data_IF_224926238737
#
_entry.id   IF_224926238737
#
_cell.length_a   1.000
_cell.length_b   1.000
_cell.length_c   1.000
_cell.angle_alpha   90.00
_cell.angle_beta   90.00
_cell.angle_gamma   90.00
#
_symmetry.space_group_name_H-M   'P 1'
#
loop_
_entity.id
_entity.type
_entity.pdbx_description
1 polymer ?
#
# COMPACT_ATOMS: atom_id res chain seq x y z
N UNK A 1 -59.53 -8.57 20.93
CA UNK A 1 -59.24 -9.38 22.18
C UNK A 1 -57.48 -8.91 23.13
N UNK A 2 -56.97 -8.53 24.18
CA UNK A 2 -55.70 -7.89 24.38
C UNK A 2 -54.54 -8.93 24.28
N UNK A 3 -53.66 -8.27 24.97
CA UNK A 3 -52.36 -8.78 25.24
C UNK A 3 -51.03 -8.62 24.75
N UNK A 4 -49.71 -8.14 25.17
CA UNK A 4 -48.99 -7.24 26.44
C UNK A 4 -48.01 -7.15 25.77
N UNK A 5 -47.72 -5.70 25.86
CA UNK A 5 -46.22 -4.91 25.64
C UNK A 5 -45.36 -5.52 27.12
N UNK A 6 -43.77 -5.83 26.24
CA UNK A 6 -42.86 -5.80 27.54
C UNK A 6 -41.69 -5.54 27.07
N UNK A 7 -41.59 -4.52 27.60
CA UNK A 7 -40.30 -3.60 27.29
C UNK A 7 -39.40 -4.12 27.89
N UNK A 8 -38.28 -3.95 28.06
CA UNK A 8 -37.54 -4.24 28.67
C UNK A 8 -35.97 -3.27 28.95
N UNK A 9 -35.99 -1.90 29.07
CA UNK A 9 -35.04 -1.46 29.26
C UNK A 9 -33.47 -2.22 30.31
N UNK A 10 -32.52 -1.28 30.47
CA UNK A 10 -31.47 -1.35 32.00
C UNK A 10 -30.05 -1.67 30.77
N UNK A 11 -28.84 -1.64 31.23
CA UNK A 11 -28.19 -0.52 32.15
C UNK A 11 -26.82 -0.03 31.35
N UNK A 12 -26.56 0.91 31.76
CA UNK A 12 -25.19 1.91 32.15
C UNK A 12 -24.26 0.60 32.35
N UNK A 13 -23.02 0.66 32.03
CA UNK A 13 -21.64 1.11 32.41
C UNK A 13 -20.48 1.90 31.74
N UNK A 14 -20.57 2.85 31.67
CA UNK A 14 -19.72 3.53 32.72
C UNK A 14 -18.11 3.17 32.24
N UNK A 15 -17.57 4.59 31.63
CA UNK A 15 -16.31 4.47 31.00
C UNK A 15 -15.61 4.78 32.16
N UNK A 16 -14.04 3.86 31.91
CA UNK A 16 -12.69 3.58 32.89
C UNK A 16 -11.51 3.93 31.83
N UNK A 17 -10.97 5.44 31.73
CA UNK A 17 -9.87 6.07 31.75
C UNK A 17 -8.84 5.37 32.47
N UNK A 18 -7.91 4.97 32.08
CA UNK A 18 -6.56 4.61 33.06
C UNK A 18 -5.42 5.36 32.24
N UNK A 19 -5.08 6.50 32.87
CA UNK A 19 -4.23 7.45 32.60
C UNK A 19 -2.98 6.51 33.04
N UNK A 20 -2.25 5.92 32.54
CA UNK A 20 -0.49 5.58 32.81
C UNK A 20 0.39 6.34 32.54
N UNK A 21 0.43 7.62 33.25
CA UNK A 21 2.42 7.94 32.40
C UNK A 21 3.44 7.26 33.71
N UNK A 22 3.96 6.56 33.44
CA UNK A 22 5.51 6.23 33.89
C UNK A 22 6.27 6.71 32.90
N UNK A 23 6.72 7.93 33.55
CA UNK A 23 8.19 8.45 33.17
C UNK A 23 9.28 7.95 34.10
N UNK A 24 10.30 6.91 33.84
CA UNK A 24 11.13 6.62 34.30
C UNK A 24 12.62 6.96 33.78
N UNK A 25 12.64 7.96 34.38
CA UNK A 25 14.39 8.31 34.11
C UNK A 25 15.40 7.34 34.57
N UNK A 26 16.33 6.79 33.75
CA UNK A 26 17.27 5.75 33.59
C UNK A 26 18.36 6.85 33.20
N UNK A 27 19.01 7.17 34.01
CA UNK A 27 20.80 7.65 33.83
C UNK A 27 21.88 6.02 34.01
N UNK A 28 21.74 5.43 33.35
CA UNK A 28 23.24 4.71 33.04
C UNK A 28 24.67 5.00 33.24
N UNK A 29 25.02 5.31 33.78
CA UNK A 29 26.76 5.66 33.34
C UNK A 29 27.31 4.16 33.46
N UNK A 30 27.88 4.51 31.58
CA UNK A 30 28.84 3.82 31.15
C UNK A 30 30.18 3.82 31.01
N UNK A 31 31.13 2.65 31.30
CA UNK A 31 32.41 3.12 32.12
C UNK A 31 33.18 3.33 30.88
N UNK A 32 34.29 4.28 30.22
CA UNK A 32 34.88 3.87 29.67
C UNK A 32 35.98 2.50 29.90
N UNK A 33 36.18 2.13 28.89
CA UNK A 33 37.45 1.05 28.62
C UNK A 33 37.82 1.52 27.13
N UNK A 34 39.05 2.11 26.68
CA UNK A 34 40.25 1.79 26.21
C UNK A 34 39.89 1.24 24.29
N UNK A 35 40.12 2.91 24.06
CA UNK A 35 41.22 2.76 22.44
C UNK A 35 41.88 1.71 22.18
N UNK A 36 40.81 1.32 20.85
CA UNK A 36 41.39 0.74 19.54
C UNK A 36 41.28 1.61 18.33
N UNK A 37 41.98 2.31 18.05
CA UNK A 37 42.37 3.09 16.50
C UNK A 37 41.79 2.38 15.94
N UNK A 38 40.53 1.53 15.58
CA UNK A 38 39.90 1.63 14.15
C UNK A 38 40.21 3.12 13.27
N UNK A 39 40.83 2.54 12.20
CA UNK A 39 41.07 3.78 10.75
C UNK A 39 39.87 3.35 10.55
N UNK A 40 38.55 4.97 11.13
CA UNK A 40 37.05 5.33 10.69
C UNK A 40 37.98 5.57 9.18
N UNK A 41 38.08 5.00 8.14
CA UNK A 41 37.87 5.47 6.75
C UNK A 41 36.63 6.12 6.63
N UNK A 42 36.42 6.79 6.67
CA UNK A 42 34.93 8.29 6.41
C UNK A 42 34.70 7.54 4.97
N UNK A 43 33.91 7.03 5.30
CA UNK A 43 32.63 6.23 4.50
C UNK A 43 32.12 7.78 4.09
N UNK A 44 32.40 8.42 3.47
CA UNK A 44 31.71 10.04 3.01
C UNK A 44 30.40 9.77 3.52
N UNK A 45 29.66 10.40 4.32
CA UNK A 45 28.49 10.34 4.30
C UNK A 45 27.65 10.77 2.81
N UNK A 46 27.54 9.53 2.46
CA UNK A 46 26.25 9.81 0.52
C UNK A 46 24.89 9.72 1.10
N UNK A 47 24.64 10.31 2.07
CA UNK A 47 23.78 11.22 2.67
C UNK A 47 23.42 12.69 2.39
N UNK A 48 23.91 13.03 1.02
CA UNK A 48 23.32 14.21 0.28
C UNK A 48 21.82 13.64 -0.15
N UNK A 49 21.57 14.89 0.33
CA UNK A 49 19.69 14.74 0.62
C UNK A 49 19.22 14.64 -1.24
N UNK A 50 18.61 13.15 -2.11
CA UNK A 50 18.74 13.02 -3.12
C UNK A 50 17.47 14.10 -3.33
N UNK A 51 17.90 15.38 -4.00
CA UNK A 51 16.73 16.12 -4.40
C UNK A 51 16.28 15.26 -5.59
N UNK A 52 15.37 13.94 -4.96
CA UNK A 52 14.30 13.66 -6.02
C UNK A 52 13.24 14.83 -6.21
N UNK A 53 13.53 15.74 -7.00
CA UNK A 53 12.61 16.23 -7.61
C UNK A 53 11.37 15.88 -7.39
N UNK A 54 10.43 16.48 -6.83
CA UNK A 54 9.38 15.85 -6.25
C UNK A 54 8.18 15.30 -7.47
N UNK A 55 9.05 14.31 -8.46
CA UNK A 55 7.80 13.76 -9.59
C UNK A 55 6.39 13.45 -8.64
N UNK A 56 6.01 14.20 -8.77
CA UNK A 56 4.28 13.87 -8.01
C UNK A 56 4.20 12.71 -9.02
N UNK A 57 3.91 11.81 -8.37
CA UNK A 57 3.77 10.73 -9.05
C UNK A 57 2.62 10.91 -10.34
N UNK A 58 2.85 10.55 -11.46
CA UNK A 58 1.76 11.03 -12.43
C UNK A 58 0.92 9.48 -12.53
N UNK A 59 0.80 8.58 -11.32
CA UNK A 59 0.18 7.71 -11.22
C UNK A 59 -1.17 8.31 -10.56
N UNK A 60 -2.13 8.41 -10.94
CA UNK A 60 -3.66 8.21 -10.25
C UNK A 60 -4.01 7.05 -10.19
N UNK A 61 -4.53 7.05 -8.69
CA UNK A 61 -5.26 5.81 -8.45
C UNK A 61 -7.15 5.31 -9.11
N UNK A 62 -7.01 4.23 -9.66
CA UNK A 62 -8.35 4.12 -9.75
C UNK A 62 -9.25 3.32 -9.37
N UNK A 63 -10.23 3.75 -8.10
CA UNK A 63 -10.37 2.85 -7.31
C UNK A 63 -12.08 2.06 -7.77
N UNK A 64 -12.52 3.10 -8.61
CA UNK A 64 -13.32 2.38 -9.86
C UNK A 64 -13.50 0.98 -10.24
N UNK A 65 -12.41 1.38 -10.45
CA UNK A 65 -11.56 0.18 -11.91
C UNK A 65 -11.44 -0.83 -10.77
N UNK A 66 -10.38 -0.85 -9.59
CA UNK A 66 -9.87 -1.95 -8.43
C UNK A 66 -11.62 -2.06 -7.58
N UNK A 67 -12.33 -1.53 -7.65
CA UNK A 67 -13.88 -1.52 -6.65
C UNK A 67 -14.61 -2.84 -7.83
N UNK A 68 -14.53 -2.77 -9.39
CA UNK A 68 -15.28 -2.96 -10.22
C UNK A 68 -14.44 -4.63 -10.41
N UNK A 69 -13.15 -4.94 -10.49
CA UNK A 69 -11.92 -5.99 -10.74
C UNK A 69 -12.37 -7.08 -9.65
N UNK A 70 -12.15 -6.15 -8.11
CA UNK A 70 -12.78 -7.19 -6.91
C UNK A 70 -14.08 -7.71 -6.66
N UNK A 71 -14.87 -6.94 -7.35
CA UNK A 71 -16.70 -7.45 -7.38
C UNK A 71 -16.99 -8.72 -8.51
N UNK A 72 -16.40 -8.79 -9.69
CA UNK A 72 -16.40 -9.51 -10.57
C UNK A 72 -15.36 -10.64 -11.14
N UNK A 73 -14.51 -10.75 -10.55
CA UNK A 73 -13.21 -11.42 -10.17
C UNK A 73 -12.89 -12.64 -9.26
N UNK A 74 -13.41 -13.98 -8.85
CA UNK A 74 -13.27 -14.88 -8.08
C UNK A 74 -11.96 -14.81 -7.67
N UNK A 75 -11.95 -15.65 -6.71
CA UNK A 75 -10.30 -15.63 -5.89
C UNK A 75 -9.46 -14.26 -5.28
N UNK A 76 -10.20 -13.00 -5.80
CA UNK A 76 -9.08 -12.19 -5.46
C UNK A 76 -9.27 -11.29 -4.21
N UNK A 77 -8.16 -11.13 -3.37
CA UNK A 77 -8.51 -10.68 -1.88
C UNK A 77 -8.35 -8.98 -1.85
N UNK A 78 -7.37 -8.60 -2.86
CA UNK A 78 -6.88 -7.24 -2.82
C UNK A 78 -6.77 -7.43 -4.56
N UNK A 79 -7.26 -5.17 -4.52
CA UNK A 79 -6.80 -5.21 -6.18
C UNK A 79 -6.20 -3.60 -6.14
N UNK A 80 -5.37 -3.30 -6.13
CA UNK A 80 -5.17 -2.13 -6.43
C UNK A 80 -4.59 -1.50 -8.24
N UNK A 81 -5.12 -0.82 -8.45
CA UNK A 81 -5.01 -0.32 -9.89
C UNK A 81 -4.67 1.28 -9.84
N UNK A 82 -3.72 1.19 -10.75
CA UNK A 82 -2.86 2.28 -10.52
C UNK A 82 -2.60 2.60 -12.60
N UNK A 83 -3.27 4.20 -12.73
CA UNK A 83 -3.22 5.07 -14.35
C UNK A 83 -2.04 5.68 -14.60
N UNK A 84 -0.97 5.14 -15.56
CA UNK A 84 -0.24 6.52 -15.87
C UNK A 84 -0.57 6.97 -17.30
N UNK A 85 -0.86 7.83 -17.93
CA UNK A 85 -1.46 7.98 -19.25
C UNK A 85 -2.20 7.42 -19.71
N UNK A 86 -2.50 6.64 -20.74
CA UNK A 86 -3.18 5.38 -21.48
C UNK A 86 -3.13 4.08 -21.10
N UNK A 87 -2.01 4.06 -19.92
CA UNK A 87 -1.44 2.56 -19.22
C UNK A 87 -2.18 2.67 -17.81
N UNK A 88 -2.96 1.05 -17.37
CA UNK A 88 -3.44 0.60 -16.07
C UNK A 88 -2.09 -0.10 -15.74
N UNK A 89 -1.69 -0.33 -14.63
CA UNK A 89 -0.68 -1.17 -13.59
C UNK A 89 -1.57 -1.72 -12.78
N UNK A 90 -2.24 -2.97 -12.57
CA UNK A 90 -2.95 -3.75 -11.49
C UNK A 90 -1.87 -4.90 -10.74
N UNK A 91 -2.19 -4.08 -9.67
CA UNK A 91 -1.73 -5.44 -8.80
C UNK A 91 -3.04 -6.38 -8.04
N UNK A 92 -3.14 -7.49 -8.22
CA UNK A 92 -3.91 -8.57 -7.84
C UNK A 92 -3.70 -9.61 -6.67
N UNK A 93 -3.88 -9.28 -5.69
CA UNK A 93 -3.71 -10.40 -4.87
C UNK A 93 -4.65 -11.67 -4.61
N UNK A 94 -4.17 -12.46 -4.61
CA UNK A 94 -4.64 -13.93 -5.34
C UNK A 94 -3.97 -15.34 -5.08
N UNK A 95 -4.28 -16.26 -5.03
CA UNK A 95 -3.62 -17.81 -5.14
C UNK A 95 -3.20 -18.06 -6.58
N UNK A 96 -1.81 -18.69 -6.25
CA UNK A 96 -1.04 -19.06 -7.72
C UNK A 96 -1.95 -20.08 -8.74
N UNK A 97 -3.18 -20.43 -7.59
CA UNK A 97 -3.81 -21.82 -8.98
C UNK A 97 -4.67 -20.80 -9.55
N UNK A 98 -5.29 -19.29 -9.11
CA UNK A 98 -6.07 -18.63 -9.79
C UNK A 98 -5.80 -17.49 -10.60
N UNK A 99 -4.11 -16.93 -10.22
CA UNK A 99 -3.67 -16.01 -10.53
C UNK A 99 -3.80 -15.65 -12.46
N UNK A 100 -3.74 -16.93 -13.31
CA UNK A 100 -3.65 -16.48 -14.35
C UNK A 100 -5.06 -16.05 -14.77
N UNK A 101 -6.21 -16.82 -14.27
CA UNK A 101 -7.21 -16.30 -14.93
C UNK A 101 -7.59 -15.14 -13.92
N UNK A 102 -7.81 -14.59 -12.79
CA UNK A 102 -8.05 -13.80 -12.29
C UNK A 102 -7.18 -12.47 -13.20
N UNK A 103 -6.07 -12.74 -13.77
CA UNK A 103 -4.96 -11.49 -14.44
C UNK A 103 -5.58 -11.12 -16.05
N UNK A 104 -6.12 -12.33 -16.65
CA UNK A 104 -7.28 -12.52 -17.89
C UNK A 104 -8.76 -11.56 -17.54
N UNK A 105 -8.95 -12.19 -16.43
CA UNK A 105 -10.64 -11.29 -15.98
C UNK A 105 -10.14 -9.88 -16.08
N UNK A 106 -9.43 -9.44 -14.77
CA UNK A 106 -9.02 -8.03 -14.47
C UNK A 106 -8.77 -7.29 -15.69
N UNK A 107 -8.08 -7.97 -16.71
CA UNK A 107 -7.48 -7.23 -17.95
C UNK A 107 -9.06 -6.78 -19.15
N UNK A 108 -9.59 -8.35 -19.11
CA UNK A 108 -11.39 -8.05 -19.86
C UNK A 108 -11.99 -6.80 -19.23
N UNK A 109 -12.10 -6.75 -17.96
CA UNK A 109 -12.77 -5.75 -16.81
C UNK A 109 -12.17 -4.42 -17.55
N UNK A 110 -10.88 -4.08 -17.16
CA UNK A 110 -10.54 -2.64 -17.65
C UNK A 110 -10.81 -2.32 -18.91
N UNK A 111 -10.50 -3.30 -20.03
CA UNK A 111 -10.64 -2.81 -21.33
C UNK A 111 -12.17 -2.67 -21.56
N UNK A 112 -12.84 -3.27 -20.94
CA UNK A 112 -14.67 -2.69 -21.39
C UNK A 112 -15.04 -1.66 -20.62
N UNK A 113 -14.43 -1.51 -19.56
CA UNK A 113 -14.87 -0.04 -18.45
C UNK A 113 -14.50 0.77 -18.46
N UNK A 114 -12.60 0.57 -19.42
CA UNK A 114 -12.34 2.35 -19.82
C UNK A 114 -11.52 2.19 -21.43
N UNK A 115 -11.95 2.53 -22.01
CA UNK A 115 -11.84 2.12 -23.21
C UNK A 115 -10.46 3.10 -23.99
N UNK A 116 -10.43 4.43 -23.11
CA UNK A 116 -9.15 5.32 -23.30
C UNK A 116 -7.69 4.68 -22.50
N UNK A 117 -7.99 3.22 -21.69
CA UNK A 117 -6.89 2.85 -21.55
C UNK A 117 -6.55 1.76 -22.32
N UNK A 118 -5.05 2.34 -23.06
CA UNK A 118 -4.65 1.61 -24.44
C UNK A 118 -4.07 0.21 -23.98
N UNK A 119 -2.79 0.14 -22.78
CA UNK A 119 -2.29 -0.53 -22.62
C UNK A 119 -2.74 -0.79 -21.30
N UNK A 120 -3.16 -2.32 -20.92
CA UNK A 120 -3.28 -2.94 -19.22
C UNK A 120 -2.02 -3.98 -18.66
N UNK A 121 -1.42 -3.80 -17.74
CA UNK A 121 -0.49 -4.47 -17.19
C UNK A 121 -1.45 -5.15 -15.96
N UNK A 122 -0.95 -6.81 -15.70
CA UNK A 122 -1.78 -6.62 -14.72
C UNK A 122 -0.78 -7.87 -14.34
N UNK A 123 -0.31 -8.18 -13.08
CA UNK A 123 0.28 -8.94 -12.71
C UNK A 123 0.20 -9.38 -11.02
N UNK A 124 0.42 -10.30 -10.88
CA UNK A 124 -0.03 -10.92 -8.95
C UNK A 124 1.24 -11.27 -8.07
N UNK A 125 2.25 -10.47 -8.55
CA UNK A 125 3.65 -10.38 -7.91
C UNK A 125 3.34 -10.07 -6.30
N UNK A 126 3.89 -10.57 -5.41
CA UNK A 126 3.71 -9.83 -4.00
C UNK A 126 4.45 -8.79 -3.46
N UNK A 127 5.41 -8.14 -3.86
CA UNK A 127 6.24 -7.54 -4.02
C UNK A 127 5.57 -6.03 -4.64
N UNK A 128 5.12 -6.19 -5.79
CA UNK A 128 4.43 -5.30 -6.54
C UNK A 128 2.56 -5.28 -6.19
N UNK A 129 1.99 -5.94 -5.46
CA UNK A 129 1.07 -5.81 -4.68
C UNK A 129 1.21 -4.78 -3.69
N UNK A 130 2.19 -5.11 -2.27
CA UNK A 130 2.73 -4.55 -1.45
C UNK A 130 2.57 -3.45 -1.48
N UNK A 131 3.36 -2.81 -2.44
CA UNK A 131 4.04 -1.58 -2.88
C UNK A 131 2.93 -0.77 -3.70
N UNK A 132 2.17 -1.06 -4.19
CA UNK A 132 0.83 -0.56 -4.73
C UNK A 132 -0.32 0.26 -4.02
N UNK A 133 -0.32 -1.24 -2.76
CA UNK A 133 -1.25 -0.87 -2.25
C UNK A 133 -1.01 0.29 -0.93
N UNK A 134 0.45 0.29 -0.30
CA UNK A 134 1.24 1.27 0.17
C UNK A 134 1.01 2.76 -0.40
N UNK A 135 1.21 2.62 -1.29
CA UNK A 135 1.18 3.75 -2.68
C UNK A 135 -0.18 4.22 -2.33
N UNK A 136 -1.35 3.65 -2.81
CA UNK A 136 -2.49 3.73 -3.31
C UNK A 136 -3.18 4.20 -1.70
N UNK A 137 -2.43 4.02 -0.20
CA UNK A 137 -2.93 4.44 0.70
C UNK A 137 -1.76 5.94 1.06
N UNK A 138 -1.13 5.88 0.88
CA UNK A 138 -0.10 7.04 1.09
C UNK A 138 -0.54 8.33 -0.20
N UNK A 139 -1.35 7.85 -0.58
CA UNK A 139 -2.13 9.14 -1.51
C UNK A 139 -3.03 9.57 -1.15
N UNK A 140 -4.18 8.68 -0.69
CA UNK A 140 -5.34 9.18 -0.01
C UNK A 140 -5.07 10.09 1.29
N UNK A 141 -3.91 9.43 1.65
CA UNK A 141 -3.14 10.10 2.92
C UNK A 141 -2.85 11.86 2.42
N UNK A 142 -2.62 11.81 1.46
CA UNK A 142 -1.83 13.17 1.04
C UNK A 142 0.24 12.91 1.42
N UNK A 143 0.21 11.85 1.48
CA UNK A 143 1.93 11.75 2.03
C UNK A 143 2.55 11.51 0.49
N UNK A 144 4.03 11.80 1.27
CA UNK A 144 4.98 11.92 0.06
C UNK A 144 4.87 10.31 0.24
N UNK A 145 4.88 9.39 -1.09
CA UNK A 145 5.79 8.08 -1.27
C UNK A 145 6.17 8.73 -2.83
N UNK A 146 7.73 8.41 -2.59
CA UNK A 146 8.35 8.14 -4.13
C UNK A 146 8.07 7.11 -4.77
N UNK A 147 7.68 7.94 -6.03
CA UNK A 147 7.27 6.74 -7.19
C UNK A 147 8.41 6.17 -7.86
N UNK A 148 9.97 6.34 -7.47
CA UNK A 148 10.62 5.45 -8.03
C UNK A 148 10.90 3.71 -7.36
N UNK A 149 10.23 3.50 -6.32
CA UNK A 149 9.51 2.12 -5.70
C UNK A 149 8.52 1.72 -6.72
N UNK A 150 7.62 2.24 -6.71
CA UNK A 150 6.37 2.11 -7.17
C UNK A 150 6.77 1.57 -9.25
N UNK A 151 7.83 2.33 -10.22
CA UNK A 151 8.48 2.85 -10.92
C UNK A 151 9.65 1.24 -11.63
N UNK A 152 10.51 1.27 -10.16
CA UNK A 152 11.36 0.37 -9.85
C UNK A 152 10.62 -1.36 -10.27
N UNK A 153 9.52 -1.75 -9.16
CA UNK A 153 8.74 -1.98 -9.84
C UNK A 153 8.04 -2.72 -10.85
N UNK A 154 7.34 -1.73 -11.29
CA UNK A 154 7.09 -1.71 -12.87
C UNK A 154 7.78 -2.55 -14.04
N UNK A 155 9.02 -1.98 -14.02
CA UNK A 155 9.91 -2.08 -14.34
C UNK A 155 10.17 -3.43 -14.73
N UNK A 156 10.61 -4.36 -13.45
CA UNK A 156 11.01 -5.41 -13.24
C UNK A 156 9.95 -6.29 -13.75
N UNK A 157 8.45 -5.87 -13.74
CA UNK A 157 7.61 -7.14 -13.74
C UNK A 157 7.26 -7.03 -14.96
N UNK A 158 7.20 -5.41 -15.50
CA UNK A 158 6.56 -5.37 -17.12
C UNK A 158 7.71 -4.61 -17.53
N UNK A 159 8.79 -5.55 -17.81
CA UNK A 159 9.91 -4.91 -18.38
C UNK A 159 10.04 -4.09 -20.51
N UNK A 160 8.47 -4.34 -20.64
CA UNK A 160 7.73 -3.92 -22.12
C UNK A 160 7.04 -2.91 -21.96
N UNK A 161 7.17 -2.23 -20.19
CA UNK A 161 5.62 -0.98 -20.26
C UNK A 161 6.31 0.37 -20.73
N UNK A 162 7.16 0.38 -21.47
CA UNK A 162 7.06 1.70 -21.53
C UNK A 162 6.40 2.13 -23.37
#
# INVERSE_FOLDING_TARGET
MWNATHSRKLSHSVLIVAMILTAATGCGLVRDRDSASVRVTQLKDTNAPFETRDNHTAFVPRQDLAAKIRSSVQDVSDVTVLQRHQSAYVALATTRAHAKQAQRDAQRIIRSTAPTIKRVYVSSDESLVNHFHQFAVAREHAEKMGSNLIMNDIERVFPNAH
#
